data_IF_827745999507
#
_entry.id   IF_827745999507
#
_cell.length_a   1.000
_cell.length_b   1.000
_cell.length_c   1.000
_cell.angle_alpha   90.00
_cell.angle_beta   90.00
_cell.angle_gamma   90.00
#
_symmetry.space_group_name_H-M   'P 1'
#
loop_
_entity.id
_entity.type
_entity.pdbx_description
1 polymer ?
#
# COMPACT_ATOMS: atom_id res chain seq x y z
N UNK A 1 -19.47 -18.72 -1.65
CA UNK A 1 -18.56 -17.55 -0.68
C UNK A 1 -18.14 -16.48 -1.35
N UNK A 2 -18.40 -15.35 -0.48
CA UNK A 2 -18.29 -14.29 -1.36
C UNK A 2 -16.49 -13.60 -1.02
N UNK A 3 -16.33 -13.52 -2.61
CA UNK A 3 -14.52 -13.45 -2.59
C UNK A 3 -14.67 -12.22 -2.64
N UNK A 4 -14.42 -11.17 -1.33
CA UNK A 4 -13.80 -9.77 -1.35
C UNK A 4 -13.04 -9.17 -2.48
N UNK A 5 -13.47 -8.77 -3.59
CA UNK A 5 -12.28 -8.28 -4.26
C UNK A 5 -11.19 -7.02 -3.95
N UNK A 6 -11.90 -6.65 -2.93
CA UNK A 6 -10.85 -5.90 -2.28
C UNK A 6 -10.64 -5.98 -0.97
N UNK A 7 -9.34 -5.18 -0.21
CA UNK A 7 -9.09 -5.29 0.97
C UNK A 7 -9.38 -3.58 1.35
N UNK A 8 -9.61 -2.98 2.76
CA UNK A 8 -9.74 -1.58 2.97
C UNK A 8 -8.58 -1.33 3.41
N UNK A 9 -8.23 0.24 3.20
CA UNK A 9 -6.96 0.41 3.51
C UNK A 9 -6.80 0.07 5.01
N UNK A 10 -7.56 0.56 6.13
CA UNK A 10 -7.14 -0.32 7.13
C UNK A 10 -6.67 -1.43 7.59
N UNK A 11 -7.26 -2.70 6.70
CA UNK A 11 -7.27 -3.86 6.71
C UNK A 11 -6.23 -4.44 6.14
N UNK A 12 -5.48 -3.38 4.74
CA UNK A 12 -3.90 -3.88 4.29
C UNK A 12 -3.00 -3.37 5.60
N UNK A 13 -3.16 -2.05 5.90
CA UNK A 13 -2.18 -1.81 6.95
C UNK A 13 -2.23 -2.58 7.88
N UNK A 14 -3.18 -3.09 8.63
CA UNK A 14 -3.29 -4.53 9.70
C UNK A 14 -2.49 -5.67 8.98
N UNK A 15 -3.10 -6.15 7.87
CA UNK A 15 -2.25 -7.76 7.29
C UNK A 15 -0.91 -7.46 7.11
N UNK A 16 -0.42 -6.14 6.95
CA UNK A 16 1.24 -6.41 6.72
C UNK A 16 1.99 -6.63 8.07
N UNK A 17 0.97 -6.05 9.31
CA UNK A 17 1.61 -5.65 10.59
C UNK A 17 1.35 -7.14 10.96
N UNK A 18 0.69 -7.86 10.63
CA UNK A 18 0.43 -9.88 11.20
C UNK A 18 1.24 -10.32 10.59
N UNK A 19 1.55 -10.16 9.23
CA UNK A 19 2.43 -11.10 8.34
C UNK A 19 3.89 -10.42 8.85
N UNK A 20 4.30 -9.80 9.34
CA UNK A 20 5.76 -9.61 10.18
C UNK A 20 6.00 -10.51 11.54
N UNK A 21 3.88 -9.70 12.36
CA UNK A 21 4.17 -10.46 13.64
C UNK A 21 4.31 -12.06 13.72
N UNK A 22 3.67 -12.67 12.71
CA UNK A 22 3.65 -14.31 13.14
C UNK A 22 4.89 -14.73 12.90
N UNK A 23 5.96 -14.14 12.19
CA UNK A 23 6.86 -14.70 11.97
C UNK A 23 7.61 -14.51 13.34
N UNK A 24 7.93 -13.28 13.65
CA UNK A 24 8.87 -12.60 14.96
C UNK A 24 8.31 -11.61 15.62
N UNK A 25 7.81 -11.54 16.57
CA UNK A 25 7.35 -10.52 17.13
C UNK A 25 7.97 -9.74 18.06
N UNK A 26 9.22 -9.78 18.12
CA UNK A 26 10.40 -8.69 17.96
C UNK A 26 10.80 -7.40 16.98
N UNK A 27 9.87 -8.09 16.02
CA UNK A 27 10.69 -7.18 14.33
C UNK A 27 9.45 -6.07 14.44
N UNK A 28 10.20 -5.07 13.92
CA UNK A 28 9.39 -3.49 13.48
C UNK A 28 9.02 -3.80 12.32
N UNK A 29 7.83 -2.72 11.85
CA UNK A 29 7.55 -2.63 10.47
C UNK A 29 6.74 -1.06 10.87
N UNK A 30 7.10 -0.62 9.29
CA UNK A 30 6.27 0.67 8.76
C UNK A 30 5.77 1.10 7.47
N UNK A 31 4.61 1.41 7.29
CA UNK A 31 4.11 1.40 5.67
C UNK A 31 4.17 3.29 5.74
N UNK A 32 4.86 3.75 4.51
CA UNK A 32 4.73 5.02 4.00
C UNK A 32 3.65 4.81 2.39
N UNK A 33 4.07 6.13 2.01
CA UNK A 33 3.31 6.53 0.77
C UNK A 33 1.79 6.12 1.17
N UNK A 34 1.14 6.43 1.85
CA UNK A 34 -0.93 6.22 1.97
C UNK A 34 -1.29 7.46 2.72
N UNK A 35 -0.49 8.11 3.23
CA UNK A 35 -0.49 8.84 4.48
C UNK A 35 -1.79 10.12 4.12
N UNK A 36 -1.93 10.61 2.77
CA UNK A 36 -2.99 11.25 2.01
C UNK A 36 -4.27 10.86 2.13
N UNK A 37 -4.09 9.87 1.96
CA UNK A 37 -5.20 8.60 1.93
C UNK A 37 -6.37 8.25 2.87
N UNK A 38 -7.23 9.07 3.24
CA UNK A 38 -8.41 9.30 3.90
C UNK A 38 -9.43 7.73 3.99
N UNK A 39 -9.08 7.25 2.69
CA UNK A 39 -9.62 6.14 2.42
C UNK A 39 -9.58 5.63 1.04
N UNK A 40 -9.37 4.32 1.08
CA UNK A 40 -9.23 3.25 -0.28
C UNK A 40 -9.45 2.07 0.40
N UNK A 41 -9.70 1.21 -1.22
CA UNK A 41 -9.67 0.11 -1.53
C UNK A 41 -8.95 -0.68 -2.03
N UNK A 42 -7.86 -1.57 -1.89
CA UNK A 42 -6.80 -2.40 -1.95
C UNK A 42 -7.72 -3.61 -3.26
N UNK A 43 -6.99 -3.80 -4.23
CA UNK A 43 -6.68 -5.29 -4.82
C UNK A 43 -6.91 -6.40 -3.91
N UNK A 44 -7.72 -7.06 -3.55
CA UNK A 44 -7.26 -8.04 -2.04
C UNK A 44 -6.48 -8.99 -2.96
N UNK A 45 -6.46 -9.69 -4.45
CA UNK A 45 -5.10 -10.35 -5.00
C UNK A 45 -4.03 -9.77 -4.87
N UNK A 46 -3.63 -9.25 -5.11
CA UNK A 46 -2.29 -7.91 -4.63
C UNK A 46 -1.92 -7.98 -3.28
N UNK A 47 -3.09 -7.44 -2.42
CA UNK A 47 -2.72 -7.21 -1.33
C UNK A 47 -1.84 -8.88 -0.36
N UNK A 48 -2.74 -9.87 -0.83
CA UNK A 48 -2.50 -11.45 -0.69
C UNK A 48 -1.06 -11.79 -1.18
N UNK A 49 -0.31 -10.85 -2.75
CA UNK A 49 1.16 -11.39 -2.67
C UNK A 49 1.74 -10.20 -2.12
N UNK A 50 1.67 -9.03 -1.75
CA UNK A 50 2.32 -8.58 -0.80
C UNK A 50 2.47 -8.81 0.48
N UNK A 51 1.31 -9.81 0.96
CA UNK A 51 1.96 -10.19 2.62
C UNK A 51 2.37 -11.05 2.51
N UNK A 52 2.53 -12.30 1.67
CA UNK A 52 3.40 -13.38 1.27
C UNK A 52 4.80 -12.56 1.02
N UNK A 53 5.03 -11.86 0.29
CA UNK A 53 6.69 -11.47 0.30
C UNK A 53 6.86 -10.14 1.51
N UNK A 54 6.20 -9.59 2.22
CA UNK A 54 6.08 -9.27 4.06
C UNK A 54 6.71 -10.20 5.00
N UNK A 55 5.80 -11.10 4.51
CA UNK A 55 6.52 -12.50 5.67
C UNK A 55 7.75 -13.21 4.97
N UNK A 56 8.27 -13.31 3.29
CA UNK A 56 9.79 -13.59 3.41
C UNK A 56 10.50 -12.76 3.61
N UNK A 57 10.40 -12.04 3.40
CA UNK A 57 11.26 -10.65 4.49
C UNK A 57 11.38 -10.28 5.15
N UNK A 58 10.67 -10.51 6.21
CA UNK A 58 10.51 -11.20 7.57
C UNK A 58 11.22 -12.22 7.96
N UNK A 59 10.63 -13.04 7.51
CA UNK A 59 11.79 -14.67 7.93
C UNK A 59 13.00 -14.39 7.71
N UNK A 60 13.89 -13.59 7.49
CA UNK A 60 14.95 -13.20 7.40
C UNK A 60 15.92 -12.86 8.79
N UNK A 61 16.78 -13.82 8.83
CA UNK A 61 17.44 -13.63 10.23
C UNK A 61 18.45 -12.08 9.95
N UNK A 62 18.78 -11.59 8.79
CA UNK A 62 19.97 -10.35 9.24
C UNK A 62 18.85 -9.42 9.06
N UNK A 63 17.19 -9.52 9.13
CA UNK A 63 16.65 -8.15 9.14
C UNK A 63 15.85 -7.69 10.52
N UNK A 64 15.53 -6.68 10.69
CA UNK A 64 15.40 -6.40 12.31
C UNK A 64 13.74 -5.89 12.31
N UNK A 65 14.07 -4.87 10.69
CA UNK A 65 12.76 -3.89 10.68
C UNK A 65 12.41 -4.40 9.41
N UNK A 66 10.95 -3.96 9.05
CA UNK A 66 10.58 -4.44 7.59
C UNK A 66 9.58 -3.12 7.12
N UNK A 67 10.10 -2.57 6.12
CA UNK A 67 9.40 -1.30 5.62
C UNK A 67 8.40 -1.38 4.15
N UNK A 68 7.50 -0.95 4.37
CA UNK A 68 6.35 -0.94 2.87
C UNK A 68 6.23 0.19 2.25
N UNK A 69 7.17 0.41 1.40
CA UNK A 69 7.11 1.99 0.25
C UNK A 69 5.73 1.42 -0.74
N UNK A 70 4.89 2.50 -0.75
CA UNK A 70 3.98 2.22 -1.69
C UNK A 70 4.22 4.15 -2.70
N UNK A 71 4.55 3.92 -3.46
CA UNK A 71 5.50 5.07 -4.57
C UNK A 71 4.39 4.90 -5.49
N UNK A 72 3.62 6.53 -6.22
CA UNK A 72 2.96 6.92 -7.62
C UNK A 72 3.85 6.03 -8.43
N UNK A 73 3.04 5.08 -9.60
CA UNK A 73 4.04 5.23 -10.87
C UNK A 73 3.07 5.98 -11.75
N UNK A 74 3.91 7.01 -11.76
CA UNK A 74 3.39 8.41 -13.20
C UNK A 74 3.56 7.18 -14.33
N UNK A 75 3.23 7.88 -15.27
CA UNK A 75 1.57 8.15 -15.30
C UNK A 75 0.46 6.95 -15.32
N UNK A 76 0.56 5.60 -14.62
CA UNK A 76 0.04 4.79 -14.95
C UNK A 76 -0.70 4.62 -13.70
N UNK A 77 -2.16 4.53 -13.78
CA UNK A 77 -2.88 3.97 -12.70
C UNK A 77 -2.36 2.81 -11.30
N UNK A 78 -1.45 2.47 -11.66
CA UNK A 78 -0.63 1.57 -10.19
C UNK A 78 0.41 2.28 -9.37
N UNK A 79 0.16 1.41 -8.53
CA UNK A 79 1.30 2.16 -7.26
C UNK A 79 2.48 1.14 -6.82
N UNK A 80 3.63 1.23 -7.54
CA UNK A 80 4.66 0.23 -7.22
C UNK A 80 5.28 -0.11 -5.60
N UNK A 81 5.16 -0.94 -5.52
CA UNK A 81 5.12 -1.30 -3.39
C UNK A 81 6.79 -2.00 -3.17
N UNK A 82 7.57 -1.09 -2.33
CA UNK A 82 8.58 -1.84 -2.25
C UNK A 82 8.54 -2.61 -0.59
N UNK A 83 8.87 -3.66 -0.38
CA UNK A 83 9.14 -4.23 0.86
C UNK A 83 10.50 -4.49 1.25
N UNK A 84 10.86 -3.51 1.91
CA UNK A 84 12.27 -3.49 2.58
C UNK A 84 12.33 -4.15 3.90
N UNK A 85 13.69 -4.98 3.60
CA UNK A 85 14.25 -5.43 4.93
C UNK A 85 15.38 -5.14 5.23
N UNK A 86 15.27 -4.36 6.37
CA UNK A 86 16.33 -3.71 6.98
C UNK A 86 17.05 -4.26 8.34
N UNK A 87 18.74 -4.23 8.47
CA UNK A 87 19.22 -4.87 9.71
C UNK A 87 19.06 -3.71 10.68
N UNK A 88 19.65 -4.29 11.74
CA UNK A 88 19.69 -3.36 13.05
C UNK A 88 20.41 -1.92 12.92
N UNK A 89 21.21 -2.12 12.06
CA UNK A 89 21.70 -0.74 11.51
C UNK A 89 21.19 0.34 10.33
N UNK A 90 19.80 -0.19 10.29
CA UNK A 90 19.32 0.35 9.66
C UNK A 90 19.18 0.27 8.25
N UNK A 91 20.45 -0.55 7.24
CA UNK A 91 21.09 -0.73 6.18
C UNK A 91 19.76 -1.60 5.78
N UNK A 92 19.37 -1.25 3.92
CA UNK A 92 18.67 -2.07 3.18
C UNK A 92 19.18 -3.13 3.46
N UNK A 93 19.12 -4.54 3.31
CA UNK A 93 19.54 -5.93 2.43
C UNK A 93 18.86 -6.98 1.55
N UNK A 94 17.56 -6.34 1.70
CA UNK A 94 17.06 -6.77 0.52
C UNK A 94 15.58 -6.24 0.23
N UNK A 95 14.73 -5.87 -1.32
CA UNK A 95 14.27 -5.48 -1.70
C UNK A 95 13.13 -6.65 -2.85
N UNK A 96 11.70 -6.69 -2.51
CA UNK A 96 11.28 -7.18 -3.25
C UNK A 96 9.95 -5.88 -3.82
N UNK A 97 10.05 -6.14 -4.64
CA UNK A 97 8.61 -5.09 -5.56
C UNK A 97 7.85 -5.71 -6.32
N UNK A 98 7.15 -5.16 -5.62
CA UNK A 98 5.46 -5.58 -6.03
C UNK A 98 4.87 -4.54 -6.78
N UNK A 99 3.60 -4.68 -7.62
CA UNK A 99 2.48 -3.37 -7.44
C UNK A 99 1.41 -3.62 -6.78
N UNK A 100 0.26 -2.31 -6.79
CA UNK A 100 -0.85 -2.18 -6.22
C UNK A 100 -1.72 -1.29 -7.11
N UNK A 101 -3.12 -2.00 -7.13
CA UNK A 101 -4.13 -0.73 -7.33
C UNK A 101 -4.77 -0.43 -6.31
N UNK A 102 -5.11 1.09 -6.21
CA UNK A 102 -5.46 1.59 -4.75
C UNK A 102 -6.67 2.26 -5.66
N UNK A 103 -7.92 2.05 -5.48
CA UNK A 103 -8.90 3.31 -5.84
C UNK A 103 -9.88 3.38 -4.03
N UNK A 104 -9.14 5.03 -4.11
CA UNK A 104 -9.97 6.05 -3.59
C UNK A 104 -10.85 6.57 -4.01
N UNK A 105 -12.42 6.93 -3.15
CA UNK A 105 -13.21 8.24 -3.82
C UNK A 105 -12.61 9.35 -4.73
N UNK A 106 -13.45 9.65 -5.62
CA UNK A 106 -13.18 11.01 -6.46
C UNK A 106 -13.77 12.18 -5.94
N UNK A 107 -13.27 13.41 -6.16
CA UNK A 107 -13.86 14.99 -5.97
C UNK A 107 -15.07 14.63 -5.54
N UNK A 108 -16.29 14.23 -6.13
CA UNK A 108 -17.39 13.74 -6.26
C UNK A 108 -17.94 13.56 -4.79
N UNK A 109 -17.43 12.81 -3.98
CA UNK A 109 -17.29 12.46 -2.67
C UNK A 109 -17.41 13.67 -1.80
N UNK A 110 -16.90 14.82 -2.00
CA UNK A 110 -16.63 16.05 -1.41
C UNK A 110 -17.32 17.26 -2.08
N UNK A 111 -18.38 17.17 -3.03
CA UNK A 111 -18.83 18.13 -3.18
C UNK A 111 -20.22 18.52 -2.52
N UNK A 112 -20.08 17.81 -1.38
CA UNK A 112 -21.50 17.76 -0.58
C UNK A 112 -22.73 18.35 -1.19
N UNK A 113 -22.98 17.73 -2.18
CA UNK A 113 -24.21 18.22 -3.03
C UNK A 113 -24.34 19.42 -3.62
N UNK A 114 -23.30 19.79 -3.84
CA UNK A 114 -22.79 20.86 -4.92
C UNK A 114 -23.10 20.87 -6.44
N UNK A 115 -24.20 21.22 -6.82
CA UNK A 115 -24.90 20.95 -8.19
C UNK A 115 -24.20 22.13 -9.15
N UNK A 116 -23.77 23.34 -8.85
CA UNK A 116 -23.19 24.10 -9.60
C UNK A 116 -21.19 24.15 -9.77
N UNK A 117 -20.91 23.46 -10.35
CA UNK A 117 -19.55 23.09 -10.41
C UNK A 117 -18.70 23.45 -11.62
N UNK A 118 -17.76 24.50 -11.44
CA UNK A 118 -17.09 25.11 -12.53
C UNK A 118 -14.82 24.14 -12.74
N UNK A 119 -15.59 23.43 -13.61
CA UNK A 119 -14.13 22.27 -13.52
C UNK A 119 -13.22 22.84 -14.80
N UNK A 120 -12.06 23.56 -14.29
CA UNK A 120 -10.96 24.11 -15.02
C UNK A 120 -9.70 23.35 -15.20
N UNK A 121 -10.51 22.08 -14.89
CA UNK A 121 -8.86 21.25 -14.98
C UNK A 121 -8.83 20.49 -16.45
N UNK A 122 -7.96 20.52 -17.20
CA UNK A 122 -7.36 19.88 -18.50
C UNK A 122 -8.65 18.59 -18.46
N UNK A 123 -9.19 18.11 -19.40
CA UNK A 123 -9.61 16.94 -19.65
C UNK A 123 -8.91 15.96 -19.14
N UNK A 124 -8.71 14.82 -18.76
CA UNK A 124 -7.97 13.56 -18.65
C UNK A 124 -7.48 13.04 -19.93
N UNK A 125 -5.48 12.80 -20.06
CA UNK A 125 -5.37 12.60 -21.19
C UNK A 125 -4.41 13.44 -22.14
N UNK A 126 -5.14 14.63 -21.65
CA UNK A 126 -4.91 16.30 -22.67
C UNK A 126 -3.81 16.97 -21.68
N UNK A 127 -2.74 16.76 -21.58
CA UNK A 127 -1.84 17.49 -21.09
C UNK A 127 -0.69 17.86 -21.66
#
# INVERSE_FOLDING_TARGET
MFRFMHTKLPEFIKKMYVAVHDVDDTKTMEVHGLESLHSAKMQSLRTGRIEEAVHEIAGRDDVKHVEVLVLPRVPETMHTVLIKGKDENGKTTKIIMEVINIIHPTEETEFDGCTDIEDRRPKLGLH
#
